data_IF_592855791030
#
_entry.id   IF_592855791030
#
_cell.length_a   1.000
_cell.length_b   1.000
_cell.length_c   1.000
_cell.angle_alpha   90.00
_cell.angle_beta   90.00
_cell.angle_gamma   90.00
#
_symmetry.space_group_name_H-M   'P 1'
#
loop_
_entity.id
_entity.type
_entity.pdbx_description
1 polymer ?
#
# COMPACT_ATOMS: atom_id res chain seq x y z
N UNK A 1 33.22 -7.91 -2.65
CA UNK A 1 32.25 -6.93 -2.03
C UNK A 1 31.29 -6.61 -3.51
N UNK A 2 30.41 -7.36 -3.40
CA UNK A 2 29.32 -6.95 -4.30
C UNK A 2 27.95 -6.27 -3.61
N UNK A 3 28.47 -4.69 -4.64
CA UNK A 3 26.87 -3.42 -4.22
C UNK A 3 25.98 -3.75 -5.06
N UNK A 4 24.79 -3.71 -4.96
CA UNK A 4 23.68 -3.89 -5.51
C UNK A 4 23.14 -2.40 -5.85
N UNK A 5 22.80 -2.27 -7.29
CA UNK A 5 22.35 -1.35 -7.74
C UNK A 5 21.49 -0.81 -6.47
N UNK A 6 20.81 0.39 -6.27
CA UNK A 6 20.15 1.23 -5.57
C UNK A 6 18.76 1.99 -6.49
N UNK A 7 17.56 1.45 -6.80
CA UNK A 7 16.31 2.03 -7.13
C UNK A 7 16.10 3.49 -6.63
N UNK A 8 16.08 4.36 -7.42
CA UNK A 8 15.87 5.65 -7.33
C UNK A 8 14.33 6.07 -7.04
N UNK A 9 14.24 5.61 -5.58
CA UNK A 9 12.92 5.55 -5.06
C UNK A 9 13.05 4.97 -3.63
N UNK A 10 12.08 6.00 -3.11
CA UNK A 10 11.85 5.29 -1.96
C UNK A 10 10.29 4.17 -2.06
N UNK A 11 10.26 3.00 -0.94
CA UNK A 11 9.17 2.48 -0.58
C UNK A 11 8.57 2.47 0.51
N UNK A 12 6.81 2.45 0.79
CA UNK A 12 6.04 2.49 1.49
C UNK A 12 5.52 1.01 1.61
N UNK A 13 5.51 0.35 2.81
CA UNK A 13 4.76 -1.13 3.33
C UNK A 13 3.83 -0.26 4.10
N UNK A 14 2.67 -0.71 3.52
CA UNK A 14 1.26 -0.52 3.84
C UNK A 14 0.64 -1.62 4.50
N UNK A 15 0.93 -1.78 5.84
CA UNK A 15 -0.32 -2.58 6.89
C UNK A 15 -1.48 -2.46 6.89
N UNK A 16 -2.39 -3.31 6.65
CA UNK A 16 -3.91 -2.83 7.09
C UNK A 16 -3.92 -3.51 8.32
N UNK A 17 -4.99 -2.92 9.41
CA UNK A 17 -4.70 -3.21 10.37
C UNK A 17 -6.72 -3.72 10.44
N UNK A 18 -7.10 -4.32 11.53
CA UNK A 18 -7.83 -5.10 11.55
C UNK A 18 -9.51 -4.13 11.01
N UNK A 19 -9.41 -2.65 11.24
CA UNK A 19 -11.09 -1.71 10.89
C UNK A 19 -10.49 -2.46 9.24
N UNK A 20 -9.80 -2.25 8.86
CA UNK A 20 -9.95 -2.14 7.15
C UNK A 20 -10.50 -4.20 7.13
N UNK A 21 -10.22 -4.98 7.35
CA UNK A 21 -11.03 -6.55 7.27
C UNK A 21 -12.16 -6.33 7.94
N UNK A 22 -12.29 -5.27 8.76
CA UNK A 22 -13.45 -5.32 9.03
C UNK A 22 -14.77 -5.27 7.80
N UNK A 23 -14.28 -3.77 7.68
CA UNK A 23 -14.99 -3.56 6.84
C UNK A 23 -14.91 -4.28 5.02
N UNK A 24 -13.93 -5.24 5.00
CA UNK A 24 -13.59 -5.91 4.09
C UNK A 24 -14.92 -7.08 3.86
N UNK A 25 -14.49 -7.65 4.78
CA UNK A 25 -15.20 -9.10 5.18
C UNK A 25 -16.79 -8.47 5.48
N UNK A 26 -17.69 -7.47 5.21
CA UNK A 26 -18.87 -7.04 5.18
C UNK A 26 -19.48 -6.82 3.74
N UNK A 27 -18.35 -6.85 2.78
CA UNK A 27 -18.85 -6.89 1.52
C UNK A 27 -19.22 -8.87 0.90
N UNK A 28 -18.98 -9.70 1.36
CA UNK A 28 -19.08 -10.95 1.08
C UNK A 28 -19.23 -11.90 2.13
N UNK A 29 -20.46 -11.38 3.26
CA UNK A 29 -20.87 -12.19 4.37
C UNK A 29 -20.56 -13.61 4.15
N UNK A 30 -20.85 -14.39 3.20
CA UNK A 30 -21.08 -15.24 2.98
C UNK A 30 -19.90 -16.64 3.10
N UNK A 31 -18.52 -15.58 2.51
CA UNK A 31 -17.38 -16.18 2.58
C UNK A 31 -16.73 -16.17 4.14
N UNK A 32 -15.92 -16.95 4.74
CA UNK A 32 -14.96 -17.36 5.62
C UNK A 32 -14.06 -15.50 5.49
N UNK A 33 -14.26 -15.25 6.89
CA UNK A 33 -13.66 -13.87 7.15
C UNK A 33 -12.13 -13.74 7.41
N UNK A 34 -11.64 -13.11 6.22
CA UNK A 34 -10.10 -12.60 6.81
C UNK A 34 -10.00 -12.63 8.24
N UNK A 35 -9.12 -12.99 8.28
CA UNK A 35 -8.49 -12.42 10.17
C UNK A 35 -6.83 -12.18 9.70
N UNK A 36 -6.79 -11.16 10.81
CA UNK A 36 -5.08 -10.61 11.26
C UNK A 36 -3.80 -11.85 11.47
N UNK A 37 -4.61 -12.93 11.87
CA UNK A 37 -3.86 -14.05 11.74
C UNK A 37 -3.26 -15.01 10.64
N UNK A 38 -3.90 -14.86 9.38
CA UNK A 38 -3.64 -15.37 8.65
C UNK A 38 -3.27 -14.69 7.09
N UNK A 39 -2.94 -13.29 7.15
CA UNK A 39 -2.01 -12.41 6.88
C UNK A 39 -0.57 -12.45 6.75
N UNK A 40 0.38 -12.90 6.10
CA UNK A 40 2.29 -12.78 6.10
C UNK A 40 2.32 -11.53 5.06
N UNK A 41 1.83 -11.37 4.02
CA UNK A 41 2.21 -9.97 2.83
C UNK A 41 1.08 -8.96 2.86
N UNK A 42 1.40 -7.96 2.57
CA UNK A 42 1.19 -6.43 2.22
C UNK A 42 1.53 -5.98 1.10
N UNK A 43 0.70 -4.82 0.48
CA UNK A 43 1.38 -3.93 -0.59
C UNK A 43 2.37 -2.94 -0.28
N UNK A 44 3.15 -2.88 -1.65
CA UNK A 44 4.59 -1.87 -1.00
C UNK A 44 4.23 -1.06 -2.45
N UNK A 45 4.43 0.29 -2.23
CA UNK A 45 4.39 1.67 -3.28
C UNK A 45 5.63 2.46 -3.39
N UNK A 46 6.32 2.03 -4.48
CA UNK A 46 7.41 3.09 -5.12
C UNK A 46 6.85 4.81 -4.99
N UNK A 47 7.75 5.31 -4.19
CA UNK A 47 7.34 6.98 -4.28
C UNK A 47 8.76 7.38 -4.75
N UNK A 48 8.49 8.80 -4.96
CA UNK A 48 9.58 9.94 -5.08
C UNK A 48 10.43 9.75 -4.19
N UNK A 49 11.92 9.72 -4.44
CA UNK A 49 13.34 9.91 -3.66
C UNK A 49 13.15 11.24 -2.93
N UNK A 50 12.51 11.83 -2.04
CA UNK A 50 12.37 12.87 -1.26
C UNK A 50 13.47 12.46 -0.49
N UNK A 51 14.77 12.60 -0.32
CA UNK A 51 15.69 13.03 0.29
C UNK A 51 15.10 13.94 1.03
N UNK A 52 15.09 13.83 2.45
CA UNK A 52 14.90 14.88 3.48
C UNK A 52 13.74 14.97 3.69
N UNK A 53 13.46 13.92 4.86
CA UNK A 53 12.14 13.68 5.33
C UNK A 53 12.11 14.88 6.37
N UNK A 54 11.52 16.18 6.34
CA UNK A 54 11.14 17.18 7.60
C UNK A 54 9.84 16.43 8.12
N UNK A 55 8.95 16.24 7.08
CA UNK A 55 7.44 15.44 7.56
C UNK A 55 7.03 14.45 6.76
N UNK A 56 7.27 12.96 6.96
CA UNK A 56 6.65 11.96 6.26
C UNK A 56 5.12 12.19 6.04
N UNK A 57 4.40 12.21 7.06
CA UNK A 57 2.85 12.65 6.94
C UNK A 57 2.75 14.07 5.29
N UNK A 58 3.67 14.50 5.49
CA UNK A 58 2.93 15.73 4.94
C UNK A 58 3.46 15.52 3.00
N UNK A 59 4.19 14.14 3.05
CA UNK A 59 4.54 13.57 1.70
C UNK A 59 3.91 12.50 1.30
N UNK A 60 3.28 11.57 2.54
CA UNK A 60 2.19 10.57 2.34
C UNK A 60 1.11 11.38 1.78
N UNK A 61 0.24 12.45 2.33
CA UNK A 61 -0.47 13.48 1.69
C UNK A 61 -0.65 13.70 0.36
N UNK A 62 0.71 13.30 -0.54
CA UNK A 62 0.51 13.44 -1.89
C UNK A 62 -0.23 12.41 -2.80
N UNK A 63 0.40 11.13 -2.28
CA UNK A 63 -0.50 9.43 -2.57
C UNK A 63 -1.29 8.97 -1.80
N UNK A 64 -1.67 9.47 -0.46
CA UNK A 64 -2.80 8.64 0.51
C UNK A 64 -3.93 7.95 -0.78
N UNK A 65 -4.64 9.02 -1.28
CA UNK A 65 -5.52 8.65 -1.80
C UNK A 65 -5.65 7.86 -3.20
N UNK A 66 -4.74 7.74 -3.58
CA UNK A 66 -4.72 6.63 -4.89
C UNK A 66 -3.97 5.47 -4.49
N UNK A 67 -3.09 5.18 -3.08
CA UNK A 67 -3.03 3.78 -1.78
C UNK A 67 -4.08 4.06 -1.69
N UNK A 68 -5.27 4.31 -0.93
CA UNK A 68 -6.07 4.11 -0.42
C UNK A 68 -7.21 3.14 -1.28
N UNK A 69 -7.39 3.84 -2.54
CA UNK A 69 -8.53 3.33 -3.52
C UNK A 69 -7.51 2.11 -4.15
N UNK A 70 -6.45 1.67 -4.37
CA UNK A 70 -5.81 1.07 -4.46
C UNK A 70 -6.33 -0.28 -3.92
N UNK A 71 -5.46 -0.46 -2.58
CA UNK A 71 -5.89 -1.10 -1.45
C UNK A 71 -7.75 -1.55 -0.86
N UNK A 72 -8.61 -0.81 -1.50
CA UNK A 72 -9.77 -1.34 -1.43
C UNK A 72 -10.40 -2.27 -2.49
N UNK A 73 -9.44 -1.41 -4.01
CA UNK A 73 -9.82 -2.51 -5.24
C UNK A 73 -9.09 -3.86 -5.18
N UNK A 74 -8.32 -3.95 -4.19
CA UNK A 74 -7.66 -5.58 -4.31
C UNK A 74 -8.72 -6.40 -2.91
N UNK A 75 -9.86 -5.69 -2.55
CA UNK A 75 -10.73 -6.17 -1.80
C UNK A 75 -12.14 -6.71 -2.89
N UNK A 76 -12.80 -5.54 -3.29
CA UNK A 76 -13.64 -5.76 -4.37
C UNK A 76 -13.87 -4.25 -5.47
N UNK A 77 -13.77 -4.91 -6.38
CA UNK A 77 -13.66 -3.72 -7.59
C UNK A 77 -14.96 -2.96 -7.86
N UNK A 78 -16.06 -3.42 -7.42
CA UNK A 78 -16.98 -2.46 -7.31
C UNK A 78 -16.88 -1.11 -6.37
N UNK A 79 -16.72 0.21 -7.28
CA UNK A 79 -16.23 1.18 -6.26
C UNK A 79 -17.84 2.00 -5.54
N UNK A 80 -18.77 1.67 -5.74
CA UNK A 80 -19.70 1.81 -5.13
C UNK A 80 -19.88 1.21 -3.99
N UNK A 81 -18.82 0.69 -3.63
CA UNK A 81 -18.86 -0.15 -2.08
C UNK A 81 -17.87 0.54 -1.04
N UNK A 82 -17.28 1.64 -1.62
CA UNK A 82 -16.27 2.93 -1.22
C UNK A 82 -16.52 3.34 -0.15
N UNK A 83 -15.93 3.01 1.00
CA UNK A 83 -16.64 4.13 2.12
C UNK A 83 -15.80 5.53 1.40
N UNK A 84 -16.94 6.70 2.46
CA UNK A 84 -15.94 8.44 2.30
C UNK A 84 -14.80 7.97 2.71
N UNK A 85 -13.86 8.43 1.61
CA UNK A 85 -12.56 8.95 1.64
C UNK A 85 -12.12 9.62 2.37
N UNK A 86 -11.23 9.95 3.32
CA UNK A 86 -10.95 10.89 4.38
C UNK A 86 -9.44 10.43 4.72
N UNK A 87 -8.09 11.14 4.96
CA UNK A 87 -7.00 11.26 5.10
C UNK A 87 -6.66 10.54 6.89
N UNK A 88 -8.19 10.66 7.31
CA UNK A 88 -8.41 10.39 9.05
C UNK A 88 -8.62 8.56 8.91
N UNK A 89 -9.50 8.00 8.16
CA UNK A 89 -9.95 6.83 7.90
C UNK A 89 -8.77 6.26 7.41
N UNK A 90 -8.06 6.73 6.12
CA UNK A 90 -6.90 6.05 5.91
C UNK A 90 -6.15 5.55 6.84
N UNK A 91 -5.40 6.61 7.57
CA UNK A 91 -4.69 6.81 9.11
C UNK A 91 -4.87 5.80 10.40
N UNK A 92 -6.61 5.65 10.10
CA UNK A 92 -6.95 4.74 11.30
C UNK A 92 -6.47 2.85 10.88
N UNK A 93 -6.72 2.84 9.44
CA UNK A 93 -6.94 1.64 8.89
C UNK A 93 -5.46 1.23 8.17
N UNK A 94 -4.56 1.51 8.48
CA UNK A 94 -3.34 1.18 7.97
C UNK A 94 -2.53 1.95 8.76
N UNK A 95 -1.07 1.39 8.93
CA UNK A 95 0.09 1.70 9.41
C UNK A 95 1.46 1.63 8.05
N UNK A 96 2.45 2.26 8.24
CA UNK A 96 3.18 2.53 7.09
C UNK A 96 4.72 2.52 7.53
N UNK A 97 5.23 1.47 6.72
CA UNK A 97 6.45 1.61 6.95
C UNK A 97 7.40 1.93 5.84
N UNK A 98 8.49 2.57 5.64
CA UNK A 98 9.64 3.26 4.80
C UNK A 98 10.46 2.92 4.99
N UNK A 99 11.26 2.63 3.66
CA UNK A 99 12.52 2.59 3.12
C UNK A 99 13.35 3.45 2.39
N UNK A 100 14.24 4.39 2.79
CA UNK A 100 14.32 5.29 1.72
C UNK A 100 15.11 4.85 0.51
N UNK A 101 16.05 3.43 1.10
CA UNK A 101 16.93 2.73 0.24
C UNK A 101 16.77 1.36 -0.10
N UNK A 102 16.30 1.54 -1.29
CA UNK A 102 16.00 -0.05 -1.92
C UNK A 102 16.80 -0.52 -2.54
N UNK A 103 17.96 -1.84 -2.80
CA UNK A 103 18.54 -2.48 -3.20
C UNK A 103 18.42 -3.47 -4.10
N UNK A 104 18.81 -3.58 -5.56
CA UNK A 104 17.98 -4.91 -6.41
C UNK A 104 19.09 -5.71 -6.65
N UNK A 105 18.79 -6.83 -6.10
CA UNK A 105 19.27 -7.93 -5.72
C UNK A 105 19.50 -8.80 -7.73
N UNK A 106 18.68 -7.93 -8.40
CA UNK A 106 18.73 -8.80 -10.18
C UNK A 106 19.95 -7.81 -10.94
N UNK A 107 20.04 -8.22 -12.07
CA UNK A 107 20.05 -7.49 -13.46
C UNK A 107 18.78 -7.10 -14.33
N UNK A 108 17.80 -7.98 -14.12
CA UNK A 108 16.87 -7.66 -15.00
C UNK A 108 16.40 -6.52 -15.19
N UNK A 109 15.53 -5.68 -16.19
CA UNK A 109 14.78 -4.76 -15.83
C UNK A 109 13.39 -4.65 -15.46
N UNK A 110 13.46 -3.62 -14.61
CA UNK A 110 12.24 -3.42 -14.41
C UNK A 110 10.75 -3.03 -15.07
N UNK A 111 9.88 -3.96 -15.13
CA UNK A 111 9.01 -3.80 -15.69
C UNK A 111 7.57 -3.57 -15.35
N UNK A 112 6.60 -2.57 -15.67
CA UNK A 112 5.22 -2.63 -15.39
C UNK A 112 4.16 -3.53 -15.82
N UNK A 113 3.25 -3.83 -15.26
CA UNK A 113 2.00 -4.86 -15.74
C UNK A 113 0.84 -4.01 -15.30
N UNK A 114 0.30 -3.38 -16.64
CA UNK A 114 -1.36 -2.40 -16.52
C UNK A 114 -2.07 -3.55 -16.44
N UNK A 115 -2.80 -3.60 -15.64
CA UNK A 115 -3.96 -4.53 -16.02
C UNK A 115 -5.08 -3.63 -16.81
N UNK A 116 -5.62 -4.31 -17.78
CA UNK A 116 -6.57 -3.73 -18.12
C UNK A 116 -8.38 -3.87 -17.33
N UNK A 117 -8.74 -2.54 -17.41
CA UNK A 117 -9.95 -2.24 -16.52
C UNK A 117 -11.31 -3.65 -17.38
#
# INVERSE_FOLDING_TARGET
>A
MILHPTINRSVLLVIPKQPFYDWSNTLFPDLEPTTLAEIDEYNSYLLEDELFIDNPKKELKKYWKKIFINELYGQCMDDTTFPHLTWKLFTEWFDFHRSAVISDLTKDPLYTIDYDE
#
